data_IF_797266319562
#
_entry.id   IF_797266319562
#
_cell.length_a   1.000
_cell.length_b   1.000
_cell.length_c   1.000
_cell.angle_alpha   90.00
_cell.angle_beta   90.00
_cell.angle_gamma   90.00
#
_symmetry.space_group_name_H-M   'P 1'
#
loop_
_entity.id
_entity.type
_entity.pdbx_description
1 polymer ?
#
# COMPACT_ATOMS: atom_id res chain seq x y z
N UNK A 1 -12.86 -8.94 17.44
CA UNK A 1 -11.64 -9.46 16.62
C UNK A 1 -10.94 -9.08 16.65
N UNK A 2 -10.05 -10.35 16.51
CA UNK A 2 -8.10 -10.12 16.43
C UNK A 2 -7.92 -10.13 15.48
N UNK A 3 -6.40 -10.05 15.15
CA UNK A 3 -5.57 -9.93 14.20
C UNK A 3 -6.11 -10.62 13.01
N UNK A 4 -6.09 -12.10 13.68
CA UNK A 4 -6.04 -13.32 12.73
C UNK A 4 -7.76 -13.56 12.26
N UNK A 5 -8.55 -12.67 13.06
CA UNK A 5 -9.91 -12.72 12.87
C UNK A 5 -9.84 -12.56 11.68
N UNK A 6 -9.42 -11.06 11.55
CA UNK A 6 -9.68 -9.95 10.28
C UNK A 6 -8.98 -10.75 9.20
N UNK A 7 -7.85 -11.09 9.30
CA UNK A 7 -7.41 -11.81 7.84
C UNK A 7 -8.46 -12.88 7.47
N UNK A 8 -8.71 -13.73 8.45
CA UNK A 8 -9.54 -15.33 7.34
C UNK A 8 -11.31 -15.22 7.97
N UNK A 9 -11.61 -13.96 8.05
CA UNK A 9 -13.06 -13.38 7.61
C UNK A 9 -13.56 -13.88 6.58
N UNK A 10 -12.91 -12.53 5.69
CA UNK A 10 -13.52 -13.09 4.08
C UNK A 10 -13.08 -13.74 3.46
N UNK A 11 -12.10 -15.06 3.64
CA UNK A 11 -11.42 -16.20 2.79
C UNK A 11 -12.27 -17.10 3.20
N UNK A 12 -12.96 -17.02 4.59
CA UNK A 12 -13.49 -17.80 5.00
C UNK A 12 -15.21 -18.11 4.57
N UNK A 13 -15.50 -16.52 4.96
CA UNK A 13 -17.10 -16.26 4.82
C UNK A 13 -17.49 -16.41 3.20
N UNK A 14 -16.71 -15.94 1.86
CA UNK A 14 -17.00 -16.27 0.41
C UNK A 14 -16.83 -17.66 0.36
N UNK A 15 -16.46 -18.95 1.34
CA UNK A 15 -16.44 -20.23 0.97
C UNK A 15 -15.04 -20.64 -0.04
N UNK A 16 -13.95 -19.87 0.03
CA UNK A 16 -12.81 -19.59 -0.86
C UNK A 16 -11.79 -20.89 -0.21
N UNK A 17 -11.87 -20.84 1.30
CA UNK A 17 -10.81 -21.82 2.37
C UNK A 17 -11.56 -22.34 3.37
N UNK A 18 -10.67 -23.39 3.68
CA UNK A 18 -11.34 -23.97 4.88
C UNK A 18 -11.12 -23.37 6.21
N UNK A 19 -11.33 -23.13 7.40
CA UNK A 19 -10.64 -22.09 8.56
C UNK A 19 -9.29 -22.74 8.33
N UNK A 20 -8.74 -23.88 8.39
CA UNK A 20 -7.72 -24.29 8.90
C UNK A 20 -6.48 -23.52 7.93
N UNK A 21 -6.89 -23.79 6.35
CA UNK A 21 -6.54 -23.17 5.53
C UNK A 21 -6.06 -21.57 5.79
N UNK A 22 -7.23 -20.80 5.94
CA UNK A 22 -7.43 -19.57 5.82
C UNK A 22 -6.45 -18.75 7.05
N UNK A 23 -6.47 -19.78 8.44
CA UNK A 23 -5.63 -18.79 9.16
C UNK A 23 -4.00 -19.63 8.86
N UNK A 24 -3.55 -20.46 8.35
CA UNK A 24 -2.47 -20.90 7.45
C UNK A 24 -1.91 -19.41 6.51
N UNK A 25 -2.44 -19.33 5.86
CA UNK A 25 -2.45 -18.31 4.94
C UNK A 25 -2.54 -16.85 5.53
N UNK A 26 -3.49 -16.80 6.48
CA UNK A 26 -3.09 -15.16 7.18
C UNK A 26 -1.90 -15.84 8.03
N UNK A 27 -1.43 -16.59 8.67
CA UNK A 27 -0.20 -16.19 9.18
C UNK A 27 0.94 -15.69 8.34
N UNK A 28 0.99 -16.49 7.38
CA UNK A 28 1.87 -15.79 6.30
C UNK A 28 2.26 -14.76 5.63
N UNK A 29 0.87 -14.45 5.68
CA UNK A 29 0.87 -12.96 5.10
C UNK A 29 1.25 -11.75 6.36
N UNK A 30 0.75 -12.31 7.62
CA UNK A 30 1.13 -11.50 8.63
C UNK A 30 2.58 -11.67 9.22
N UNK A 31 2.99 -12.48 8.69
CA UNK A 31 4.95 -12.56 8.90
C UNK A 31 5.52 -11.95 7.53
N UNK A 32 4.96 -11.58 6.32
CA UNK A 32 5.66 -11.01 5.40
C UNK A 32 5.23 -9.39 5.72
N UNK A 33 4.16 -8.96 6.54
CA UNK A 33 3.75 -7.39 6.72
C UNK A 33 4.78 -7.07 8.04
N UNK A 34 5.50 -8.20 8.94
CA UNK A 34 6.33 -8.07 10.11
C UNK A 34 5.01 -8.14 11.46
N UNK A 35 4.01 -8.67 11.11
CA UNK A 35 2.99 -8.85 12.49
C UNK A 35 2.56 -9.99 13.00
N UNK A 36 3.63 -11.08 12.53
CA UNK A 36 2.91 -12.48 13.12
C UNK A 36 2.73 -12.90 14.73
N UNK A 37 3.31 -11.90 15.24
CA UNK A 37 3.48 -11.72 16.58
C UNK A 37 2.04 -11.02 17.36
N UNK A 38 2.01 -10.35 16.45
CA UNK A 38 0.48 -9.68 16.80
C UNK A 38 -0.77 -10.66 16.24
N UNK A 39 -0.74 -11.54 15.82
CA UNK A 39 -1.74 -12.25 15.16
C UNK A 39 -3.07 -12.52 16.21
N UNK A 40 -2.82 -12.62 17.32
CA UNK A 40 -3.84 -12.75 18.46
C UNK A 40 -4.54 -11.63 19.47
N UNK A 41 -3.84 -9.90 19.05
CA UNK A 41 -4.13 -9.03 19.46
C UNK A 41 -5.28 -8.55 19.04
N UNK A 42 -6.06 -7.31 20.01
CA UNK A 42 -6.76 -7.17 19.76
C UNK A 42 -6.65 -5.90 18.29
N UNK A 43 -7.10 -5.67 17.43
CA UNK A 43 -6.83 -4.98 16.54
C UNK A 43 -6.93 -3.38 17.35
N UNK A 44 -8.11 -2.91 18.05
CA UNK A 44 -7.96 -1.71 18.70
C UNK A 44 -7.03 -1.73 19.56
N UNK A 45 -5.68 -2.37 19.78
CA UNK A 45 -4.53 -2.21 20.18
C UNK A 45 -3.10 -1.29 19.93
N UNK A 46 -3.17 -1.99 18.27
CA UNK A 46 -2.43 -1.93 17.25
C UNK A 46 -2.11 -0.36 16.83
N UNK A 47 -0.79 0.18 16.69
CA UNK A 47 -0.58 1.56 16.46
C UNK A 47 -1.13 1.97 14.74
N UNK A 48 -1.25 2.90 14.13
CA UNK A 48 -1.81 2.92 13.17
C UNK A 48 -1.15 2.40 11.85
N UNK A 49 0.53 2.54 11.72
CA UNK A 49 0.98 1.75 10.87
C UNK A 49 1.06 0.08 11.18
N UNK A 50 0.69 -0.18 12.23
CA UNK A 50 0.28 -1.78 12.10
C UNK A 50 -1.14 -2.48 11.94
N UNK A 51 -1.90 -1.07 12.25
CA UNK A 51 -3.11 -1.17 11.69
C UNK A 51 -3.56 -1.29 10.03
N UNK A 52 -2.75 -0.47 9.49
CA UNK A 52 -2.81 -0.62 7.83
C UNK A 52 -1.87 -1.68 7.35
N UNK A 53 -0.57 -2.13 7.70
CA UNK A 53 0.05 -3.60 7.75
C UNK A 53 -1.12 -4.60 8.14
N UNK A 54 -1.76 -4.77 8.93
CA UNK A 54 -2.49 -5.64 8.53
C UNK A 54 -3.66 -5.68 7.71
N UNK A 55 -4.09 -4.56 7.59
CA UNK A 55 -5.09 -4.21 6.12
C UNK A 55 -4.26 -4.80 4.93
N UNK A 56 -3.16 -4.55 4.92
CA UNK A 56 -2.53 -5.02 3.56
C UNK A 56 -2.62 -6.40 3.51
N UNK A 57 -2.33 -7.58 4.75
CA UNK A 57 -2.36 -8.76 5.00
C UNK A 57 -3.85 -9.17 4.93
N UNK A 58 -4.73 -8.70 5.40
CA UNK A 58 -5.74 -8.93 4.98
C UNK A 58 -6.56 -8.91 3.36
N UNK A 59 -6.14 -7.82 2.96
CA UNK A 59 -6.09 -8.09 1.04
C UNK A 59 -5.43 -8.98 0.47
N UNK A 60 -4.16 -9.22 1.18
CA UNK A 60 -3.14 -10.37 0.31
C UNK A 60 -3.99 -12.18 1.18
N UNK A 61 -5.07 -11.86 1.76
CA UNK A 61 -5.23 -13.33 2.26
C UNK A 61 -6.53 -13.47 0.87
N UNK A 62 -7.39 -12.94 0.49
CA UNK A 62 -8.02 -13.30 -0.71
C UNK A 62 -7.43 -13.48 -2.20
N UNK A 63 -5.91 -13.62 -2.22
CA UNK A 63 -4.91 -13.89 -3.41
C UNK A 63 -5.31 -13.04 -4.68
N UNK A 64 -5.63 -11.55 -4.32
CA UNK A 64 -5.62 -11.23 -5.06
C UNK A 64 -4.63 -10.71 -6.60
N UNK A 65 -5.45 -10.14 -7.81
CA UNK A 65 -4.65 -9.82 -8.97
C UNK A 65 -3.51 -8.37 -8.47
N UNK A 66 -5.30 -7.96 -8.56
CA UNK A 66 -4.21 -6.15 -8.47
C UNK A 66 -4.74 -5.67 -7.37
N UNK A 67 -3.81 -4.79 -6.06
CA UNK A 67 -4.05 -4.28 -5.17
C UNK A 67 -4.78 -2.69 -5.10
N UNK A 68 -5.54 -1.96 -5.07
CA UNK A 68 -5.85 -0.64 -4.93
C UNK A 68 -5.52 -0.13 -3.63
N UNK A 69 -4.71 1.08 -3.35
CA UNK A 69 -4.30 1.63 -2.41
C UNK A 69 -4.55 3.34 -2.54
N UNK A 70 -5.24 3.58 -1.75
CA UNK A 70 -5.79 5.17 -1.68
C UNK A 70 -5.33 5.97 -0.08
N UNK A 71 -4.09 6.38 -0.73
CA UNK A 71 -3.42 7.13 0.06
C UNK A 71 -2.99 6.85 1.27
N UNK A 72 -2.36 5.32 1.43
CA UNK A 72 -2.35 4.23 2.66
C UNK A 72 -1.53 4.91 3.76
N UNK A 73 -1.19 6.04 3.52
CA UNK A 73 0.05 6.95 4.79
C UNK A 73 -0.59 8.39 5.39
N UNK A 74 -1.53 8.65 4.84
CA UNK A 74 -1.91 9.95 4.75
C UNK A 74 -2.72 10.13 6.03
N UNK A 75 -3.30 9.25 7.02
CA UNK A 75 -3.28 9.21 8.88
C UNK A 75 -2.31 8.61 9.60
N UNK A 76 -1.14 8.82 8.97
CA UNK A 76 -0.12 7.88 10.09
C UNK A 76 0.56 9.03 10.54
N UNK A 77 1.92 8.64 11.31
CA UNK A 77 2.54 10.20 11.85
C UNK A 77 4.18 9.30 10.74
N UNK A 78 4.54 10.54 10.21
CA UNK A 78 5.99 10.66 9.23
C UNK A 78 7.10 9.80 9.97
N UNK A 79 6.91 9.55 11.33
CA UNK A 79 8.34 8.07 11.40
C UNK A 79 7.50 7.01 11.49
N UNK A 80 6.35 6.72 10.73
CA UNK A 80 5.29 5.47 10.77
C UNK A 80 4.98 5.02 9.12
N UNK A 81 5.30 5.85 8.40
CA UNK A 81 5.07 6.04 6.79
C UNK A 81 5.86 5.12 6.24
N UNK A 82 7.80 5.07 6.88
CA UNK A 82 8.56 4.58 6.13
C UNK A 82 8.33 2.65 6.52
N UNK A 83 7.58 2.27 7.71
CA UNK A 83 7.63 1.06 7.36
C UNK A 83 6.33 0.51 6.66
N UNK A 84 5.44 1.21 6.60
CA UNK A 84 3.91 0.96 5.23
C UNK A 84 4.58 1.09 4.38
N UNK A 85 5.78 2.05 4.21
CA UNK A 85 6.16 2.08 2.07
C UNK A 85 6.98 1.06 1.87
N UNK A 86 7.45 0.62 2.87
CA UNK A 86 8.58 -0.66 2.85
C UNK A 86 7.83 -2.06 2.57
N UNK A 87 6.55 -2.63 3.39
CA UNK A 87 5.41 -3.18 2.73
C UNK A 87 5.62 -3.24 1.33
N UNK A 88 4.94 -2.10 0.95
CA UNK A 88 4.04 -2.02 -0.29
C UNK A 88 5.52 -2.29 -1.28
N UNK A 89 6.85 -1.54 -0.98
CA UNK A 89 8.09 -2.19 -1.86
C UNK A 89 8.24 -3.21 -1.99
N UNK A 90 7.88 -3.72 -1.12
CA UNK A 90 8.50 -5.69 -0.79
C UNK A 90 7.36 -6.36 -2.24
N UNK A 91 5.84 -5.61 -1.85
CA UNK A 91 4.81 -6.45 -2.52
C UNK A 91 5.49 -5.94 -4.43
N UNK A 92 5.84 -4.90 -4.56
CA UNK A 92 6.24 -4.56 -5.75
C UNK A 92 7.22 -5.29 -6.24
N UNK A 93 8.23 -5.21 -5.41
CA UNK A 93 9.32 -6.28 -5.96
C UNK A 93 9.10 -7.81 -6.29
N UNK A 94 8.06 -8.35 -5.39
CA UNK A 94 7.48 -9.79 -5.31
C UNK A 94 6.66 -9.66 -6.96
N UNK A 95 6.22 -8.73 -7.27
CA UNK A 95 5.63 -8.88 -8.74
C UNK A 95 3.87 -8.58 -8.70
N UNK A 96 3.43 -7.97 -7.55
CA UNK A 96 2.25 -7.82 -7.20
C UNK A 96 1.71 -6.46 -8.14
N UNK A 97 0.91 -6.39 -8.62
CA UNK A 97 -0.07 -5.37 -9.73
C UNK A 97 -0.81 -4.28 -8.62
N UNK A 98 -0.43 -3.41 -8.72
CA UNK A 98 -0.52 -2.02 -7.76
C UNK A 98 -1.43 -0.83 -8.00
N UNK A 99 -2.41 -0.12 -7.96
CA UNK A 99 -2.72 1.15 -8.26
C UNK A 99 -2.50 1.86 -7.01
N UNK A 100 -2.02 2.64 -6.84
CA UNK A 100 -1.42 3.86 -5.87
C UNK A 100 -1.57 5.00 -5.71
N UNK A 101 -2.91 5.63 -4.70
CA UNK A 101 -2.92 7.03 -5.08
C UNK A 101 -2.03 7.26 -4.14
N UNK A 102 -1.04 8.41 -3.98
CA UNK A 102 -0.01 8.81 -3.13
C UNK A 102 0.29 9.92 -3.40
N UNK A 103 0.58 10.51 -2.19
CA UNK A 103 1.31 11.97 -2.36
C UNK A 103 2.58 12.05 -2.10
N UNK A 104 3.31 10.96 -1.98
CA UNK A 104 4.53 10.48 -1.33
C UNK A 104 5.24 9.74 -2.65
N UNK A 105 6.14 11.49 -2.81
CA UNK A 105 6.75 11.38 -4.38
C UNK A 105 8.01 10.80 -4.54
N UNK A 106 8.54 10.29 -3.45
CA UNK A 106 9.85 9.47 -3.48
C UNK A 106 9.41 7.90 -3.39
N UNK A 107 8.61 7.57 -2.87
CA UNK A 107 7.93 6.45 -3.25
C UNK A 107 7.65 6.32 -4.79
N UNK A 108 6.78 7.09 -4.91
CA UNK A 108 5.97 6.70 -6.74
C UNK A 108 7.45 6.80 -7.61
N UNK A 109 8.21 7.61 -7.72
CA UNK A 109 9.37 7.89 -8.52
C UNK A 109 10.31 6.47 -8.02
N UNK A 110 10.47 6.09 -7.35
CA UNK A 110 11.46 4.57 -6.68
C UNK A 110 10.81 3.79 -7.38
N UNK A 111 9.31 3.43 -6.93
CA UNK A 111 8.91 1.79 -7.28
C UNK A 111 8.03 1.73 -8.58
N UNK A 112 7.21 3.01 -8.98
CA UNK A 112 6.32 2.76 -9.77
C UNK A 112 7.30 2.55 -11.25
N UNK A 113 6.18 1.60 -12.42
CA UNK A 113 6.80 1.71 -13.56
C UNK A 113 6.07 2.89 -13.92
N UNK A 114 4.64 3.15 -14.03
CA UNK A 114 3.90 4.41 -14.25
C UNK A 114 3.40 5.31 -13.82
N UNK A 115 3.57 6.40 -13.62
CA UNK A 115 3.04 7.53 -12.86
C UNK A 115 1.85 8.13 -13.76
N UNK A 116 0.48 8.40 -12.87
CA UNK A 116 -0.33 9.34 -13.76
C UNK A 116 -0.70 10.55 -13.11
N UNK A 117 -0.58 11.62 -13.32
CA UNK A 117 -0.74 13.21 -12.81
C UNK A 117 -2.05 12.98 -13.24
N UNK A 118 -2.73 14.05 -12.25
CA UNK A 118 -4.49 13.83 -12.64
C UNK A 118 -4.86 15.76 -11.25
N UNK A 119 -5.41 16.75 -12.28
CA UNK A 119 -6.08 18.23 -11.48
C UNK A 119 -7.55 17.78 -12.12
N UNK A 120 -8.30 18.34 -11.50
CA UNK A 120 -9.54 18.89 -11.51
C UNK A 120 -10.36 17.55 -12.12
N UNK A 121 -10.09 16.36 -12.24
CA UNK A 121 -10.46 15.13 -12.57
C UNK A 121 -10.14 14.90 -13.73
N UNK A 122 -9.20 15.64 -14.35
CA UNK A 122 -8.93 14.75 -15.84
C UNK A 122 -7.05 14.51 -15.37
N UNK A 123 -6.73 13.72 -16.47
CA UNK A 123 -5.45 13.01 -16.64
C UNK A 123 -4.87 13.96 -17.25
N UNK A 124 -3.88 14.79 -16.73
CA UNK A 124 -3.26 15.56 -17.35
C UNK A 124 -1.34 14.96 -17.85
N UNK A 125 -0.71 14.26 -17.03
CA UNK A 125 0.29 13.59 -17.64
C UNK A 125 0.23 12.06 -17.57
N UNK A 126 0.81 10.90 -18.01
CA UNK A 126 0.91 9.71 -17.87
C UNK A 126 2.14 9.57 -18.32
N UNK A 127 3.45 8.66 -17.86
CA UNK A 127 4.47 8.73 -18.38
C UNK A 127 5.16 7.86 -17.18
N UNK A 128 6.51 7.75 -17.35
CA UNK A 128 7.26 6.44 -16.77
C UNK A 128 8.08 7.69 -15.90
N UNK A 129 8.14 7.19 -14.62
CA UNK A 129 8.87 8.05 -13.35
C UNK A 129 9.76 8.96 -13.75
N UNK A 130 10.86 8.24 -14.65
CA UNK A 130 12.01 9.31 -15.26
C UNK A 130 11.65 10.18 -15.96
N UNK A 131 10.58 9.95 -16.30
CA UNK A 131 10.45 11.28 -17.13
C UNK A 131 9.26 12.36 -16.13
N UNK A 132 8.31 11.97 -16.29
CA UNK A 132 7.51 12.40 -15.33
C UNK A 132 8.02 13.70 -14.23
N UNK A 133 9.24 12.65 -13.46
CA UNK A 133 9.52 13.52 -12.63
C UNK A 133 10.87 14.47 -13.21
N UNK A 134 11.57 14.27 -13.99
CA UNK A 134 12.49 14.60 -14.86
C UNK A 134 12.24 15.18 -15.61
N UNK A 135 11.21 15.76 -16.16
CA UNK A 135 11.19 16.38 -17.61
C UNK A 135 9.62 16.36 -17.74
N UNK A 136 8.93 16.66 -16.67
CA UNK A 136 7.07 17.13 -17.09
C UNK A 136 7.22 17.89 -17.79
N UNK A 137 6.20 17.66 -19.07
CA UNK A 137 5.58 18.13 -20.06
C UNK A 137 4.52 19.18 -19.49
N UNK A 138 3.43 18.93 -19.16
CA UNK A 138 2.45 19.82 -18.34
C UNK A 138 2.96 20.83 -17.59
N UNK A 139 3.02 22.22 -17.62
CA UNK A 139 2.90 23.42 -17.00
C UNK A 139 2.73 23.01 -15.17
N UNK A 140 1.23 22.28 -15.20
CA UNK A 140 0.70 21.76 -14.12
C UNK A 140 1.33 20.91 -13.03
N UNK A 141 1.77 19.86 -13.96
CA UNK A 141 2.26 18.80 -13.22
C UNK A 141 3.99 19.65 -12.88
N UNK A 142 4.74 20.51 -13.59
CA UNK A 142 6.13 21.35 -13.46
C UNK A 142 5.43 21.87 -11.59
N UNK A 143 4.65 22.55 -11.78
CA UNK A 143 4.50 23.37 -10.57
C UNK A 143 3.87 22.76 -9.39
N UNK A 144 3.44 21.53 -9.80
CA UNK A 144 3.19 20.46 -8.70
C UNK A 144 3.86 20.29 -8.15
N UNK A 145 5.07 19.47 -8.88
CA UNK A 145 6.38 18.78 -8.47
C UNK A 145 7.53 19.82 -8.21
N UNK A 146 7.28 21.09 -8.01
CA UNK A 146 8.49 22.06 -7.82
C UNK A 146 8.16 22.26 -6.28
N UNK A 147 6.72 22.09 -5.33
CA UNK A 147 6.90 22.12 -4.42
C UNK A 147 7.75 20.74 -3.76
N UNK A 148 7.35 19.77 -3.96
CA UNK A 148 8.24 18.44 -3.40
C UNK A 148 9.47 18.21 -3.55
N UNK A 149 10.07 18.68 -5.06
CA UNK A 149 11.83 18.84 -5.58
C UNK A 149 12.64 19.84 -4.84
N UNK A 150 12.19 20.97 -4.31
CA UNK A 150 12.59 22.00 -3.75
C UNK A 150 13.16 21.77 -1.83
N UNK A 151 12.16 21.10 -1.45
CA UNK A 151 12.22 20.94 0.05
C UNK A 151 13.48 20.23 0.48
N UNK A 152 14.34 20.20 0.04
CA UNK A 152 15.38 19.19 0.22
C UNK A 152 16.75 20.31 0.75
#
# INVERSE_FOLDING_TARGET
MDVLDNCTLAPVTLKKMSKAEAEKVALEHLASVGLEKFAHAAVGRLSGGQKQRVAIARALCMNPQIMLFDEPTSALDPEIVGEVLEVMRKLAADGMTMVVVTHEMAFARTVSDRVVFMDKGVVLEDAAPAELFGNPKHQRTREFLSRYLNDK
#
